data_IF_810514817428
#
_entry.id   IF_810514817428
#
_cell.length_a   1.000
_cell.length_b   1.000
_cell.length_c   1.000
_cell.angle_alpha   90.00
_cell.angle_beta   90.00
_cell.angle_gamma   90.00
#
_symmetry.space_group_name_H-M   'P 1'
#
loop_
_entity.id
_entity.type
_entity.pdbx_description
1 polymer ?
#
# COMPACT_ATOMS: atom_id res chain seq x y z
N UNK A 1 -26.03 -40.39 0.36
CA UNK A 1 -25.88 -39.26 1.50
C UNK A 1 -25.04 -38.48 0.46
N UNK A 2 -25.89 -37.33 -0.61
CA UNK A 2 -25.31 -36.65 -1.48
C UNK A 2 -24.56 -35.30 -0.92
N UNK A 3 -23.10 -35.85 -0.46
CA UNK A 3 -22.44 -34.21 0.07
C UNK A 3 -22.55 -33.40 -0.53
N UNK A 4 -22.92 -32.28 -0.25
CA UNK A 4 -23.07 -30.88 -1.18
C UNK A 4 -21.26 -30.23 -1.11
N UNK A 5 -20.24 -30.50 -2.14
CA UNK A 5 -19.42 -30.15 -2.28
C UNK A 5 -20.02 -28.16 -2.17
N UNK A 6 -19.13 -27.66 -1.10
CA UNK A 6 -19.37 -26.46 -0.65
C UNK A 6 -18.22 -25.83 -1.60
N UNK A 7 -18.85 -25.37 -3.21
CA UNK A 7 -17.64 -24.68 -4.06
C UNK A 7 -16.70 -23.53 -3.10
N UNK A 8 -15.25 -23.51 -3.21
CA UNK A 8 -14.25 -22.91 -2.58
C UNK A 8 -14.85 -21.54 -2.87
N UNK A 9 -14.52 -20.63 -1.69
CA UNK A 9 -14.87 -19.25 -2.05
C UNK A 9 -14.17 -18.43 -0.95
N UNK A 10 -13.45 -17.19 -1.04
CA UNK A 10 -12.50 -16.83 0.03
C UNK A 10 -13.17 -15.40 -0.08
N UNK A 11 -13.59 -15.31 1.60
CA UNK A 11 -13.85 -13.83 2.12
C UNK A 11 -12.69 -12.98 2.82
N UNK A 12 -12.76 -11.96 2.07
CA UNK A 12 -11.46 -10.89 2.42
C UNK A 12 -12.35 -9.40 3.69
N UNK A 13 -12.00 -9.47 4.74
CA UNK A 13 -12.46 -8.35 5.65
C UNK A 13 -11.32 -7.08 5.04
N UNK A 14 -11.82 -5.71 5.17
CA UNK A 14 -11.45 -5.05 5.32
C UNK A 14 -11.75 -3.56 6.26
N UNK A 15 -10.87 -2.86 6.63
CA UNK A 15 -11.09 -1.64 7.50
C UNK A 15 -11.58 -0.66 6.55
N UNK A 16 -12.10 0.59 7.35
CA UNK A 16 -12.33 1.83 6.73
C UNK A 16 -11.08 2.20 5.89
N UNK A 17 -11.15 2.87 4.78
CA UNK A 17 -9.83 4.03 4.49
C UNK A 17 -9.32 2.72 3.57
N UNK A 18 -9.16 1.33 3.47
CA UNK A 18 -8.01 0.61 3.09
C UNK A 18 -8.56 0.40 1.80
N UNK A 19 -8.38 0.24 0.82
CA UNK A 19 -8.95 -0.47 -0.77
C UNK A 19 -8.67 -1.43 -1.35
N UNK A 20 -8.77 -2.42 -1.56
CA UNK A 20 -8.35 -3.89 -1.35
C UNK A 20 -8.55 -3.77 -3.21
N UNK A 21 -8.89 -3.30 -3.69
CA UNK A 21 -9.56 -3.45 -5.69
C UNK A 21 -8.25 -4.11 -6.46
N UNK A 22 -6.91 -3.51 -5.82
CA UNK A 22 -5.73 -4.09 -6.54
C UNK A 22 -5.51 -5.16 -6.63
N UNK A 23 -6.00 -6.29 -5.27
CA UNK A 23 -5.54 -7.52 -5.13
C UNK A 23 -6.98 -7.92 -5.28
N UNK A 24 -7.73 -7.87 -5.29
CA UNK A 24 -8.95 -8.62 -5.63
C UNK A 24 -9.22 -8.42 -7.35
N UNK A 25 -8.62 -7.79 -7.67
CA UNK A 25 -8.74 -7.83 -9.16
C UNK A 25 -7.96 -8.86 -10.19
N UNK A 26 -6.29 -8.95 -8.89
CA UNK A 26 -5.41 -9.98 -9.76
C UNK A 26 -6.21 -11.47 -9.15
N UNK A 27 -6.36 -11.57 -8.33
CA UNK A 27 -7.43 -12.49 -7.25
C UNK A 27 -7.97 -12.99 -8.44
N UNK A 28 -9.37 -12.34 -9.30
CA UNK A 28 -9.93 -12.71 -10.04
C UNK A 28 -9.55 -13.39 -11.37
N UNK A 29 -8.52 -12.41 -11.87
CA UNK A 29 -7.45 -12.89 -12.56
C UNK A 29 -6.47 -14.33 -12.59
N UNK A 30 -6.70 -14.61 -11.49
CA UNK A 30 -5.92 -16.11 -11.31
C UNK A 30 -6.57 -17.32 -11.11
N UNK A 31 -7.98 -16.69 -10.34
CA UNK A 31 -8.63 -17.66 -9.26
C UNK A 31 -10.16 -17.61 -10.28
N UNK A 32 -10.61 -17.39 -11.31
CA UNK A 32 -11.78 -16.96 -12.05
C UNK A 32 -12.97 -17.65 -10.98
N UNK A 33 -12.82 -19.29 -11.05
CA UNK A 33 -13.64 -19.97 -10.37
C UNK A 33 -13.81 -20.43 -8.74
N UNK A 34 -12.74 -18.94 -8.14
CA UNK A 34 -13.45 -18.94 -6.66
C UNK A 34 -13.46 -18.03 -6.21
N UNK A 35 -14.82 -17.60 -6.37
CA UNK A 35 -15.16 -15.99 -5.86
C UNK A 35 -14.75 -15.58 -4.05
N UNK A 36 -14.11 -13.84 -4.54
CA UNK A 36 -14.15 -13.34 -3.69
C UNK A 36 -15.03 -11.87 -3.02
N UNK A 37 -15.15 -12.49 -1.72
CA UNK A 37 -16.24 -11.50 -1.36
C UNK A 37 -15.54 -10.82 -0.15
N UNK A 38 -16.16 -9.64 -0.36
CA UNK A 38 -14.82 -8.00 0.43
C UNK A 38 -16.42 -8.16 1.79
N UNK A 39 -15.95 -8.29 3.08
CA UNK A 39 -16.49 -8.11 4.24
C UNK A 39 -16.06 -6.64 4.96
N UNK A 40 -16.97 -5.42 4.57
CA UNK A 40 -16.37 -4.43 5.51
C UNK A 40 -16.45 -4.38 7.15
N UNK A 41 -15.79 -4.48 7.70
CA UNK A 41 -15.34 -4.60 8.94
C UNK A 41 -14.96 -2.91 9.88
N UNK A 42 -15.60 -2.43 11.21
CA UNK A 42 -15.39 -1.59 11.78
C UNK A 42 -13.47 -1.98 12.25
N UNK A 43 -12.69 -1.09 12.30
CA UNK A 43 -11.17 -1.27 12.81
C UNK A 43 -11.38 -1.79 14.32
N UNK A 44 -12.43 -1.65 15.38
CA UNK A 44 -12.04 -2.13 16.61
C UNK A 44 -13.11 -4.04 16.84
N UNK A 45 -13.57 -4.06 15.24
CA UNK A 45 -14.28 -5.40 14.68
C UNK A 45 -13.38 -6.25 14.15
N UNK A 46 -12.79 -5.88 13.10
CA UNK A 46 -11.43 -6.61 12.36
C UNK A 46 -11.11 -7.83 12.92
N UNK A 47 -10.49 -7.93 14.16
CA UNK A 47 -9.87 -8.91 14.69
C UNK A 47 -11.12 -9.92 15.16
N UNK A 48 -12.29 -9.61 15.70
CA UNK A 48 -13.22 -10.48 15.65
C UNK A 48 -13.92 -11.15 14.99
N UNK A 49 -13.83 -10.01 13.56
CA UNK A 49 -13.91 -10.86 12.27
C UNK A 49 -12.99 -12.19 12.45
N UNK A 50 -12.03 -12.35 11.83
CA UNK A 50 -11.08 -12.88 11.29
C UNK A 50 -11.23 -14.65 12.68
N UNK A 51 -11.32 -13.53 14.03
CA UNK A 51 -11.36 -15.16 14.86
C UNK A 51 -12.63 -15.82 15.12
N UNK A 52 -13.49 -15.31 14.71
CA UNK A 52 -15.08 -15.69 14.31
C UNK A 52 -14.98 -16.39 12.83
N UNK A 53 -14.09 -17.13 12.38
CA UNK A 53 -14.05 -17.29 10.93
C UNK A 53 -15.45 -16.69 9.93
N UNK A 54 -15.36 -15.34 10.07
CA UNK A 54 -16.49 -14.63 9.27
C UNK A 54 -15.55 -14.09 8.11
N UNK A 55 -14.41 -14.38 8.01
CA UNK A 55 -13.59 -13.92 7.05
C UNK A 55 -12.10 -14.71 7.30
N UNK A 56 -11.84 -15.36 5.70
CA UNK A 56 -10.89 -16.31 5.80
C UNK A 56 -9.36 -15.26 6.08
N UNK A 57 -9.12 -13.95 6.03
CA UNK A 57 -8.26 -13.07 5.74
C UNK A 57 -8.90 -11.53 5.90
N UNK A 58 -7.64 -10.66 6.14
CA UNK A 58 -8.28 -9.06 6.36
C UNK A 58 -6.67 -8.30 6.38
N UNK A 59 -7.55 -6.97 5.70
CA UNK A 59 -6.45 -5.98 5.84
C UNK A 59 -6.99 -5.12 6.58
N UNK A 60 -6.16 -5.15 7.96
CA UNK A 60 -6.49 -4.46 9.44
C UNK A 60 -5.23 -3.29 10.02
N UNK A 61 -5.57 -2.59 10.85
CA UNK A 61 -4.60 -1.88 11.10
C UNK A 61 -3.89 -2.66 12.45
N UNK A 62 -2.43 -2.40 12.45
CA UNK A 62 -2.01 -2.21 13.57
C UNK A 62 -1.97 -1.94 14.92
N UNK A 63 -2.00 -2.17 15.93
CA UNK A 63 -1.28 -3.67 16.23
C UNK A 63 -2.03 -4.87 16.21
N UNK A 64 -1.29 -5.84 16.02
CA UNK A 64 -2.33 -7.19 15.75
C UNK A 64 -1.98 -7.90 16.89
N UNK A 65 -2.87 -8.48 17.94
CA UNK A 65 -2.25 -9.54 18.88
C UNK A 65 -2.14 -10.77 17.73
N UNK A 66 -0.78 -11.62 18.30
CA UNK A 66 -0.22 -12.77 17.36
C UNK A 66 -0.27 -13.51 18.17
N UNK A 67 -1.08 -14.19 18.76
CA UNK A 67 -0.96 -15.02 19.94
C UNK A 67 -1.97 -16.45 18.78
N UNK A 68 -2.84 -15.36 18.31
CA UNK A 68 -3.84 -16.57 17.26
C UNK A 68 -3.35 -15.67 15.78
N UNK A 69 -3.42 -14.86 15.39
CA UNK A 69 -3.60 -13.93 14.43
C UNK A 69 -2.26 -13.97 13.69
N UNK A 70 -1.69 -14.23 12.62
CA UNK A 70 -0.43 -14.19 11.92
C UNK A 70 -0.60 -13.15 10.82
N UNK A 71 0.07 -11.70 10.74
CA UNK A 71 0.04 -10.58 10.13
C UNK A 71 1.41 -10.36 9.44
N UNK A 72 1.45 -9.73 8.07
CA UNK A 72 1.87 -9.28 7.23
C UNK A 72 2.03 -7.41 7.23
N UNK A 73 2.71 -6.57 7.83
CA UNK A 73 2.69 -5.30 7.51
C UNK A 73 3.45 -4.89 5.76
N UNK A 74 2.24 -4.43 5.43
CA UNK A 74 2.13 -4.00 4.01
C UNK A 74 2.55 -1.98 3.72
N UNK A 75 1.92 -1.20 4.72
CA UNK A 75 2.60 0.11 4.45
C UNK A 75 1.93 0.89 5.89
N UNK A 76 2.61 1.94 5.75
CA UNK A 76 2.36 3.25 6.68
C UNK A 76 1.53 4.26 6.03
N UNK A 77 0.41 4.85 6.59
CA UNK A 77 -0.30 5.69 6.14
C UNK A 77 0.34 6.99 6.99
N UNK A 78 0.07 8.37 6.05
CA UNK A 78 0.51 9.67 6.35
C UNK A 78 -0.59 10.27 7.58
N UNK A 79 -0.12 10.52 9.20
CA UNK A 79 -1.08 11.11 9.37
C UNK A 79 -1.43 12.70 9.13
N UNK A 80 -2.88 12.92 8.75
CA UNK A 80 -3.43 14.52 8.50
C UNK A 80 -3.89 15.10 9.31
N UNK A 81 -4.14 16.19 9.15
CA UNK A 81 -5.12 16.89 9.86
C UNK A 81 -6.54 17.99 8.86
N UNK A 82 -6.82 16.93 9.63
CA UNK A 82 -8.50 17.83 8.36
C UNK A 82 -8.86 18.98 8.91
N UNK A 83 -9.24 20.07 8.02
CA UNK A 83 -9.73 21.06 8.41
C UNK A 83 -10.54 21.88 7.08
N UNK A 84 -11.54 23.13 7.74
CA UNK A 84 -11.98 23.95 6.71
C UNK A 84 -10.69 24.53 5.88
N UNK A 85 -11.12 24.92 4.63
CA UNK A 85 -10.60 24.92 3.35
C UNK A 85 -9.78 27.05 4.02
N UNK A 86 -10.49 27.30 4.85
CA UNK A 86 -10.66 28.99 4.97
C UNK A 86 -9.34 28.85 6.22
N UNK A 87 -9.39 28.14 6.98
CA UNK A 87 -8.62 27.67 8.22
C UNK A 87 -7.00 28.43 7.69
N UNK A 88 -6.64 28.92 8.93
CA UNK A 88 -4.67 29.04 8.44
C UNK A 88 -4.14 27.91 8.44
N UNK A 89 -4.28 27.03 9.21
CA UNK A 89 -3.30 25.72 8.59
C UNK A 89 -3.43 25.50 7.31
N UNK A 90 -4.78 25.70 6.15
CA UNK A 90 -4.90 25.29 5.00
C UNK A 90 -3.67 25.90 4.45
N UNK A 91 -3.38 27.31 4.89
CA UNK A 91 -2.01 27.97 4.26
C UNK A 91 -0.54 27.22 3.98
N UNK A 92 -0.82 26.40 5.04
CA UNK A 92 0.85 25.78 4.76
C UNK A 92 0.40 24.31 4.07
N UNK A 93 2.05 24.00 4.06
CA UNK A 93 2.61 22.61 3.63
C UNK A 93 2.29 21.14 4.52
N UNK A 94 2.59 21.66 5.52
CA UNK A 94 2.83 20.64 6.98
C UNK A 94 2.71 21.02 7.99
N UNK A 95 2.05 20.90 9.44
CA UNK A 95 2.00 21.12 10.28
C UNK A 95 2.95 20.16 11.31
N UNK A 96 2.92 20.35 12.75
CA UNK A 96 3.60 19.76 13.83
C UNK A 96 2.54 19.81 14.96
N UNK A 97 2.73 18.89 15.79
CA UNK A 97 1.65 18.60 17.20
C UNK A 97 1.49 19.54 17.64
N UNK A 98 2.82 20.40 17.75
CA UNK A 98 2.96 21.57 18.51
C UNK A 98 2.23 22.47 18.15
N UNK A 99 1.95 22.73 16.62
CA UNK A 99 1.13 23.84 15.96
C UNK A 99 -0.13 23.78 16.08
N UNK A 100 -0.89 22.83 16.64
CA UNK A 100 -2.05 22.42 17.31
C UNK A 100 -2.24 22.74 18.61
N UNK A 101 -1.48 22.86 19.01
CA UNK A 101 -1.72 23.06 20.46
C UNK A 101 -3.06 23.84 21.29
N UNK A 102 -3.14 24.67 20.24
CA UNK A 102 -4.06 25.85 20.95
C UNK A 102 -5.61 25.70 19.99
N UNK A 103 -5.29 24.73 19.19
CA UNK A 103 -6.80 24.27 18.08
C UNK A 103 -7.63 23.38 18.99
N UNK A 104 -8.51 23.15 19.07
CA UNK A 104 -9.87 22.22 19.60
C UNK A 104 -9.68 21.29 18.48
N UNK A 105 -9.23 19.88 19.07
CA UNK A 105 -9.16 19.01 18.49
C UNK A 105 -9.58 17.58 18.81
N UNK A 106 -10.22 16.97 17.84
CA UNK A 106 -11.21 16.01 17.41
C UNK A 106 -11.02 14.39 18.12
N UNK A 107 -11.44 13.97 19.15
CA UNK A 107 -11.25 12.79 19.18
C UNK A 107 -12.22 11.59 19.07
N UNK A 108 -12.19 10.66 17.81
CA UNK A 108 -13.73 10.52 17.93
C UNK A 108 -13.03 8.59 18.40
N UNK A 109 -14.55 8.23 18.70
CA UNK A 109 -14.96 6.71 19.57
C UNK A 109 -13.88 5.84 19.11
N UNK A 110 -13.85 5.69 17.33
CA UNK A 110 -13.57 4.59 16.44
C UNK A 110 -11.94 5.29 16.06
N UNK A 111 -11.51 6.16 16.73
CA UNK A 111 -9.88 6.82 16.38
C UNK A 111 -8.92 5.25 16.45
N UNK A 112 -7.77 5.57 15.47
CA UNK A 112 -7.33 4.55 14.95
C UNK A 112 -5.75 4.40 15.27
N UNK A 113 -5.53 5.89 15.52
CA UNK A 113 -3.94 6.36 15.86
C UNK A 113 -3.97 6.02 17.36
N UNK A 114 -2.76 5.32 17.89
CA UNK A 114 -2.14 4.83 19.52
C UNK A 114 -1.84 6.41 19.63
N UNK A 115 -2.54 7.02 20.77
CA UNK A 115 -2.18 8.26 21.16
C UNK A 115 -1.37 8.30 22.46
N UNK A 116 -0.35 8.41 22.85
CA UNK A 116 0.16 8.97 23.97
C UNK A 116 -0.40 9.95 25.03
N UNK A 117 -0.05 11.05 23.65
CA UNK A 117 -0.39 12.60 24.07
C UNK A 117 -1.57 13.10 22.87
N UNK A 118 -2.75 12.82 22.32
CA UNK A 118 -3.44 13.74 21.48
C UNK A 118 -2.58 14.91 21.52
N UNK A 119 -2.93 16.00 20.02
CA UNK A 119 -2.56 16.95 20.12
C UNK A 119 -3.77 17.75 20.53
N UNK A 120 -3.47 19.06 20.72
CA UNK A 120 -4.29 20.22 21.08
C UNK A 120 -5.07 20.16 22.28
N UNK A 121 -6.31 20.94 21.98
CA UNK A 121 -6.90 20.60 23.33
C UNK A 121 -7.95 19.91 22.97
N UNK A 122 -8.75 18.86 23.94
CA UNK A 122 -9.97 18.04 23.89
C UNK A 122 -11.14 18.87 23.54
N UNK A 123 -11.73 18.22 22.57
CA UNK A 123 -13.76 18.83 22.75
C UNK A 123 -14.44 18.58 23.59
N UNK A 124 -15.10 19.23 24.34
CA UNK A 124 -16.07 19.33 25.21
C UNK A 124 -16.80 17.21 25.18
N UNK A 125 -17.31 16.55 24.41
CA UNK A 125 -17.45 15.71 23.49
C UNK A 125 -16.56 14.77 22.88
N UNK A 126 -16.63 13.42 23.05
CA UNK A 126 -15.90 13.11 22.01
C UNK A 126 -17.00 12.31 20.39
N UNK A 127 -16.99 12.74 19.12
CA UNK A 127 -18.20 12.29 18.55
C UNK A 127 -17.72 10.70 17.99
N UNK A 128 -18.89 9.74 17.93
CA UNK A 128 -18.81 8.46 17.86
C UNK A 128 -18.44 7.96 16.61
N UNK A 129 -18.28 8.66 15.88
CA UNK A 129 -17.18 7.88 14.68
C UNK A 129 -16.61 9.18 13.98
N UNK A 130 -15.48 8.79 13.24
CA UNK A 130 -14.81 9.60 12.39
C UNK A 130 -15.64 10.45 11.50
N UNK A 131 -16.72 10.06 10.85
CA UNK A 131 -17.21 10.47 9.69
C UNK A 131 -18.25 11.26 10.69
N UNK A 132 -18.84 11.42 12.01
CA UNK A 132 -19.27 12.46 12.67
C UNK A 132 -18.65 13.36 12.93
N UNK A 133 -17.13 13.10 13.49
CA UNK A 133 -15.85 14.12 13.46
C UNK A 133 -15.64 15.16 12.34
N UNK A 134 -15.63 14.38 10.82
CA UNK A 134 -15.67 15.81 9.80
C UNK A 134 -16.91 16.16 10.10
N UNK A 135 -17.67 15.83 10.00
CA UNK A 135 -19.19 16.80 10.19
C UNK A 135 -18.69 18.26 10.97
N UNK A 136 -18.12 17.30 12.34
CA UNK A 136 -18.18 18.62 13.25
C UNK A 136 -16.92 19.81 13.05
N UNK A 137 -15.99 19.27 12.18
CA UNK A 137 -14.76 19.53 11.70
C UNK A 137 -15.53 20.97 10.47
N UNK A 138 -16.49 20.06 9.46
CA UNK A 138 -17.02 21.26 8.65
C UNK A 138 -18.19 22.41 9.57
N UNK A 139 -18.90 22.16 10.42
CA UNK A 139 -19.48 23.23 11.30
C UNK A 139 -18.41 23.80 11.93
N UNK A 140 -16.99 23.93 11.87
CA UNK A 140 -15.96 24.74 12.57
C UNK A 140 -16.17 24.61 13.83
N UNK A 141 -16.68 23.31 14.64
CA UNK A 141 -16.47 23.04 15.68
C UNK A 141 -14.31 22.82 16.28
N UNK A 142 -13.97 22.18 15.57
CA UNK A 142 -12.59 22.01 15.72
C UNK A 142 -11.72 21.29 14.60
N UNK A 143 -10.66 20.57 14.50
CA UNK A 143 -9.81 20.20 13.88
C UNK A 143 -9.82 18.59 14.22
N UNK A 144 -9.53 17.44 12.97
CA UNK A 144 -9.80 16.32 13.39
C UNK A 144 -8.27 15.82 12.88
N UNK A 145 -7.54 14.87 13.76
CA UNK A 145 -6.23 14.22 12.99
C UNK A 145 -6.64 12.67 13.02
N UNK A 146 -6.45 12.48 11.36
CA UNK A 146 -6.58 10.95 11.15
C UNK A 146 -5.66 10.60 10.16
N UNK A 147 -5.61 9.12 10.21
CA UNK A 147 -4.87 8.21 8.60
C UNK A 147 -5.53 9.11 7.32
N UNK A 148 -4.29 9.10 6.61
CA UNK A 148 -4.86 9.96 5.38
C UNK A 148 -6.07 9.17 4.78
N UNK A 149 -6.12 7.86 4.66
CA UNK A 149 -7.17 7.45 4.14
C UNK A 149 -8.37 7.38 4.57
N UNK A 150 -8.53 7.66 5.59
CA UNK A 150 -10.28 8.18 6.17
C UNK A 150 -10.44 9.58 5.43
N UNK A 151 -9.21 10.45 5.66
CA UNK A 151 -9.57 12.05 5.07
C UNK A 151 -9.93 11.78 3.84
N UNK A 152 -9.86 11.12 3.27
CA UNK A 152 -10.13 10.79 1.47
C UNK A 152 -11.60 10.04 1.91
N UNK A 153 -11.49 8.94 1.93
CA UNK A 153 -12.82 8.10 3.04
C UNK A 153 -14.09 9.32 2.54
N UNK A 154 -14.00 10.18 3.45
CA UNK A 154 -15.19 11.26 4.06
C UNK A 154 -14.91 12.45 3.61
N UNK A 155 -14.16 12.46 2.72
CA UNK A 155 -13.93 13.71 1.83
C UNK A 155 -15.03 14.54 1.55
N UNK A 156 -15.13 16.01 1.92
CA UNK A 156 -15.80 17.09 1.85
C UNK A 156 -15.24 17.95 0.96
N UNK A 157 -15.96 18.77 -0.18
CA UNK A 157 -15.81 19.76 -0.70
C UNK A 157 -15.16 21.15 -0.29
N UNK A 158 -15.70 21.24 1.35
CA UNK A 158 -15.72 22.65 2.32
C UNK A 158 -14.26 22.27 2.77
N UNK A 159 -13.78 20.98 2.80
CA UNK A 159 -12.55 20.46 4.08
C UNK A 159 -11.62 20.27 3.06
N UNK A 160 -10.33 20.58 3.80
CA UNK A 160 -9.23 20.31 2.92
C UNK A 160 -7.98 19.45 4.26
N UNK A 161 -7.13 18.71 4.35
CA UNK A 161 -6.14 17.98 4.60
C UNK A 161 -4.56 18.46 4.19
N UNK A 162 -3.72 18.48 5.83
CA UNK A 162 -2.19 18.58 5.55
C UNK A 162 -1.57 17.27 6.50
N UNK A 163 -0.26 17.32 6.24
CA UNK A 163 0.65 16.56 6.93
C UNK A 163 0.81 17.00 8.28
N UNK A 164 0.94 15.96 8.71
CA UNK A 164 1.09 16.32 10.54
C UNK A 164 2.22 15.70 10.91
N UNK A 165 3.39 16.19 11.32
CA UNK A 165 4.69 15.77 11.98
C UNK A 165 4.65 15.36 13.56
N UNK A 166 5.26 14.68 14.15
CA UNK A 166 5.88 14.16 15.15
C UNK A 166 4.64 13.89 15.80
N UNK A 167 3.34 12.59 15.36
CA UNK A 167 2.07 12.13 15.63
C UNK A 167 2.69 10.59 15.23
N UNK A 168 2.10 9.57 15.96
CA UNK A 168 1.87 8.29 15.16
C UNK A 168 0.86 8.29 13.75
N UNK A 169 1.96 7.16 13.26
CA UNK A 169 1.24 6.78 12.16
C UNK A 169 0.45 5.51 12.29
N UNK A 170 -0.44 5.58 11.23
CA UNK A 170 -1.25 4.22 11.02
C UNK A 170 -0.69 3.16 9.97
N UNK A 171 -0.83 1.71 10.26
CA UNK A 171 -0.20 0.91 9.70
C UNK A 171 -0.86 -0.45 9.48
N UNK A 172 -1.16 -0.40 8.29
CA UNK A 172 -1.79 -1.65 7.43
C UNK A 172 -0.96 -2.83 7.44
N UNK A 173 -1.81 -3.92 7.30
CA UNK A 173 -1.25 -5.63 7.86
C UNK A 173 -2.31 -6.18 7.06
N UNK A 174 -2.02 -7.50 5.92
CA UNK A 174 -2.61 -8.65 5.91
C UNK A 174 -2.64 -9.32 7.19
N UNK A 175 -3.52 -9.72 7.91
CA UNK A 175 -4.07 -10.77 8.59
C UNK A 175 -5.16 -11.74 8.40
N UNK A 176 -4.62 -13.25 8.87
CA UNK A 176 -5.53 -14.00 9.24
C UNK A 176 -5.36 -15.07 10.00
N UNK A 177 -6.18 -15.85 10.25
CA UNK A 177 -6.04 -17.20 11.97
C UNK A 177 -4.62 -17.77 11.30
N UNK A 178 -3.80 -17.99 12.73
CA UNK A 178 -2.61 -18.52 12.75
C UNK A 178 -2.86 -20.40 11.79
N UNK A 179 -3.72 -20.72 12.55
CA UNK A 179 -4.27 -22.23 12.40
C UNK A 179 -4.82 -22.40 11.30
N UNK A 180 -5.35 -21.50 10.70
CA UNK A 180 -6.40 -21.39 9.53
C UNK A 180 -5.33 -21.25 8.34
N UNK A 181 -4.12 -21.45 8.11
CA UNK A 181 -3.53 -20.56 6.62
C UNK A 181 -3.89 -21.91 5.86
N UNK A 182 -4.84 -21.44 4.85
CA UNK A 182 -5.20 -22.61 3.91
C UNK A 182 -4.50 -22.04 2.38
N UNK A 183 -4.58 -22.93 1.66
CA UNK A 183 -4.22 -23.00 0.18
C UNK A 183 -4.57 -21.41 -0.54
N UNK A 184 -5.59 -21.12 -0.13
CA UNK A 184 -6.06 -19.69 -0.66
C UNK A 184 -5.79 -18.65 -0.10
N UNK A 185 -5.54 -18.89 1.53
CA UNK A 185 -4.68 -17.54 2.35
C UNK A 185 -3.02 -17.78 1.47
N UNK A 186 -2.76 -18.69 1.57
CA UNK A 186 -1.90 -18.76 1.05
C UNK A 186 -1.27 -17.81 -0.47
N UNK A 187 -2.25 -18.65 -1.71
CA UNK A 187 -2.46 -17.90 -2.53
C UNK A 187 -2.76 -16.40 -2.43
N UNK A 188 -3.16 -15.88 -2.27
CA UNK A 188 -3.80 -14.64 -1.40
C UNK A 188 -2.71 -13.46 -0.42
N UNK A 189 -1.74 -14.38 -0.18
CA UNK A 189 -0.57 -13.92 0.35
C UNK A 189 0.64 -13.76 -0.66
N UNK A 190 0.44 -14.91 -1.15
CA UNK A 190 1.35 -14.67 -2.86
C UNK A 190 1.00 -13.43 -3.96
N UNK A 191 -0.43 -13.48 -3.66
CA UNK A 191 -1.08 -11.76 -4.49
C UNK A 191 -0.35 -10.87 -3.58
N UNK A 192 -0.25 -10.68 -2.41
CA UNK A 192 -0.28 -9.08 -1.48
C UNK A 192 1.59 -9.20 -1.51
N UNK A 193 2.07 -10.46 -1.47
CA UNK A 193 3.78 -10.22 -1.93
C UNK A 193 4.18 -10.14 -3.39
N UNK A 194 3.48 -9.75 -4.16
CA UNK A 194 3.46 -9.45 -5.62
C UNK A 194 4.69 -10.92 -6.40
N UNK A 195 4.13 -11.99 -5.78
CA UNK A 195 4.65 -13.26 -6.46
C UNK A 195 3.88 -13.76 -7.69
N UNK A 196 4.23 -14.09 -9.06
CA UNK A 196 4.11 -14.19 -10.30
C UNK A 196 3.84 -15.73 -10.34
N UNK A 197 2.52 -16.00 -11.14
CA UNK A 197 2.32 -17.57 -11.09
C UNK A 197 2.86 -18.48 -11.52
N UNK A 198 4.22 -18.47 -11.86
CA UNK A 198 5.52 -19.26 -12.02
C UNK A 198 6.35 -19.08 -10.75
N UNK A 199 6.07 -18.60 -9.54
CA UNK A 199 7.23 -18.72 -8.64
C UNK A 199 6.72 -19.96 -7.94
N UNK A 200 7.60 -20.68 -7.97
CA UNK A 200 7.38 -21.96 -7.04
C UNK A 200 7.84 -21.83 -5.45
N UNK A 201 8.48 -20.87 -5.25
CA UNK A 201 8.64 -20.65 -3.75
C UNK A 201 7.13 -20.77 -3.11
N UNK A 202 6.80 -21.72 -2.25
CA UNK A 202 5.42 -21.92 -1.68
C UNK A 202 5.23 -23.12 -1.84
N UNK A 203 5.08 -24.03 -2.68
CA UNK A 203 4.23 -25.49 -3.49
C UNK A 203 5.29 -26.62 -2.49
N UNK A 204 5.02 -27.40 -2.03
CA UNK A 204 5.51 -28.06 -1.64
C UNK A 204 6.56 -29.22 -2.68
N UNK A 205 7.27 -30.16 -2.31
CA UNK A 205 7.83 -30.82 -3.88
C UNK A 205 6.84 -31.71 -4.24
N UNK A 206 6.47 -31.30 -5.47
CA UNK A 206 6.18 -32.41 -6.39
C UNK A 206 6.73 -33.79 -6.21
N UNK A 207 6.15 -35.31 -5.47
CA UNK A 207 7.34 -36.45 -5.80
C UNK A 207 7.55 -36.54 -7.28
N UNK A 208 8.85 -37.07 -7.47
CA UNK A 208 9.11 -37.11 -8.62
C UNK A 208 8.36 -38.58 -9.11
N UNK A 209 7.23 -38.45 -10.43
CA UNK A 209 7.13 -38.87 -10.94
C UNK A 209 7.90 -39.75 -11.66
N UNK A 210 7.61 -41.02 -11.30
CA UNK A 210 8.45 -42.96 -12.48
C UNK A 210 8.81 -42.08 -13.55
N UNK A 211 9.80 -42.21 -14.09
CA UNK A 211 10.40 -42.13 -15.61
C UNK A 211 10.07 -43.31 -16.14
N UNK A 212 9.44 -43.75 -17.00
CA UNK A 212 8.66 -44.59 -17.59
C UNK A 212 9.89 -45.29 -18.50
N UNK A 213 10.46 -46.48 -17.89
CA UNK A 213 10.80 -47.53 -18.84
C UNK A 213 10.69 -47.55 -20.58
N UNK A 214 11.66 -46.73 -21.15
CA UNK A 214 11.27 -47.01 -22.51
C UNK A 214 12.04 -47.90 -22.66
N UNK A 215 11.06 -48.98 -23.98
CA UNK A 215 11.63 -50.27 -24.32
C UNK A 215 12.59 -50.18 -25.23
N UNK A 216 13.34 -51.37 -25.21
CA UNK A 216 14.55 -51.06 -26.23
C UNK A 216 13.70 -52.28 -27.28
N UNK A 217 13.96 -51.94 -28.53
CA UNK A 217 13.63 -53.03 -29.60
C UNK A 217 14.85 -52.29 -30.48
N UNK A 218 15.59 -53.50 -30.48
CA UNK A 218 16.91 -53.47 -31.28
C UNK A 218 16.79 -53.54 -32.95
N UNK A 219 17.84 -53.34 -33.56
CA UNK A 219 18.01 -53.69 -34.89
C UNK A 219 19.51 -53.26 -35.14
N UNK A 220 20.35 -54.07 -35.22
CA UNK A 220 21.87 -54.28 -35.91
C UNK A 220 21.66 -54.34 -37.08
N UNK A 221 22.97 -53.16 -37.51
CA UNK A 221 23.77 -53.49 -38.59
C UNK A 221 24.97 -52.36 -39.18
N UNK A 222 26.21 -53.18 -38.91
CA UNK A 222 27.64 -52.61 -39.61
C UNK A 222 28.01 -51.59 -40.34
N UNK A 223 28.93 -51.32 -39.75
CA UNK A 223 30.05 -50.59 -40.25
C UNK A 223 30.71 -51.31 -41.62
N UNK A 224 31.35 -50.27 -42.75
CA UNK A 224 32.45 -49.43 -42.30
C UNK A 224 33.28 -48.62 -43.29
N UNK A 225 34.23 -47.68 -42.59
CA UNK A 225 35.26 -46.75 -43.58
C UNK A 225 35.33 -45.39 -43.20
N UNK A 226 36.60 -45.41 -42.67
CA UNK A 226 38.08 -44.65 -42.57
C UNK A 226 37.84 -43.20 -43.11
N UNK A 227 38.94 -42.62 -42.59
CA UNK A 227 39.29 -41.68 -43.28
C UNK A 227 39.72 -40.68 -42.39
N UNK A 228 41.00 -40.05 -41.60
CA UNK A 228 41.92 -39.63 -41.69
C UNK A 228 41.78 -37.88 -41.86
N UNK A 229 42.27 -36.94 -40.77
CA UNK A 229 43.45 -36.47 -40.91
C UNK A 229 43.46 -34.84 -40.31
N UNK A 230 43.78 -34.77 -38.94
CA UNK A 230 45.01 -34.31 -38.95
C UNK A 230 44.49 -32.66 -38.88
N UNK A 231 45.28 -31.96 -37.63
CA UNK A 231 45.55 -30.49 -38.05
C UNK A 231 45.13 -29.96 -36.78
N UNK A 232 45.94 -29.79 -35.63
CA UNK A 232 46.92 -28.88 -35.15
C UNK A 232 46.81 -27.31 -35.08
N UNK A 233 46.73 -26.77 -33.99
CA UNK A 233 48.01 -26.14 -33.22
C UNK A 233 46.85 -24.48 -32.98
N UNK A 234 46.79 -24.32 -31.48
CA UNK A 234 47.43 -23.43 -31.01
C UNK A 234 47.39 -21.86 -31.29
N UNK A 235 47.03 -21.52 -30.21
CA UNK A 235 47.04 -20.18 -29.45
C UNK A 235 46.51 -19.27 -29.00
N UNK A 236 46.56 -19.01 -27.70
CA UNK A 236 46.95 -18.21 -26.37
C UNK A 236 46.65 -16.58 -27.09
N UNK A 237 46.49 -15.87 -26.44
CA UNK A 237 46.54 -14.48 -25.95
C UNK A 237 45.87 -13.88 -25.67
N UNK A 238 46.17 -13.18 -24.34
CA UNK A 238 46.36 -12.39 -23.17
C UNK A 238 46.15 -10.91 -23.77
N UNK A 239 45.41 -10.06 -22.95
CA UNK A 239 45.13 -8.73 -23.38
C UNK A 239 44.82 -7.60 -22.30
N UNK A 240 44.99 -7.22 -21.10
CA UNK A 240 44.79 -6.35 -20.28
C UNK A 240 45.12 -5.10 -21.16
N UNK A 241 44.05 -4.22 -20.79
CA UNK A 241 44.77 -2.70 -20.85
C UNK A 241 43.59 -1.91 -19.79
N UNK A 242 43.72 -1.25 -19.04
CA UNK A 242 42.94 -0.09 -18.56
C UNK A 242 43.12 1.03 -19.36
N UNK A 243 42.54 2.14 -18.79
CA UNK A 243 42.36 3.79 -19.54
C UNK A 243 41.52 4.71 -19.04
N UNK A 244 41.82 4.62 -18.37
CA UNK A 244 41.23 6.26 -17.36
C UNK A 244 41.36 7.30 -18.58
N UNK A 245 40.00 8.19 -18.21
CA UNK A 245 40.44 9.77 -19.32
C UNK A 245 39.05 10.72 -18.55
N UNK A 246 40.08 11.28 -17.60
CA UNK A 246 39.75 12.61 -16.64
C UNK A 246 39.70 13.71 -18.24
N UNK A 247 38.71 15.21 -17.88
CA UNK A 247 38.64 15.66 -18.87
C UNK A 247 37.72 16.68 -18.79
N UNK A 248 36.90 17.81 -17.91
CA UNK A 248 37.30 19.18 -17.73
C UNK A 248 36.74 19.90 -18.79
N UNK A 249 35.57 20.67 -17.72
CA UNK A 249 35.66 22.13 -17.83
C UNK A 249 35.05 23.06 -19.11
N UNK A 250 33.62 23.66 -18.50
CA UNK A 250 33.73 24.52 -19.80
C UNK A 250 32.17 25.77 -19.04
N UNK A 251 33.16 26.52 -18.48
CA UNK A 251 32.30 27.85 -17.84
C UNK A 251 31.77 29.23 -18.98
N UNK A 252 31.19 29.56 -18.60
CA UNK A 252 30.76 31.34 -19.23
C UNK A 252 29.10 30.91 -19.60
N UNK A 253 28.90 32.53 -19.43
CA UNK A 253 28.53 33.23 -19.11
C UNK A 253 27.52 34.64 -19.52
N UNK A 254 26.90 35.12 -18.87
CA UNK A 254 26.55 36.33 -20.17
C UNK A 254 25.05 36.84 -19.23
N UNK A 255 24.14 37.22 -19.13
CA UNK A 255 25.05 38.65 -18.34
C UNK A 255 23.48 39.50 -19.28
N UNK A 256 22.72 40.82 -18.80
CA UNK A 256 21.66 41.71 -18.74
C UNK A 256 20.67 41.92 -19.76
N UNK A 257 20.13 42.47 -18.94
CA UNK A 257 18.77 43.36 -20.39
C UNK A 257 17.43 43.62 -19.28
N UNK A 258 16.90 44.13 -18.24
CA UNK A 258 16.81 45.90 -17.88
C UNK A 258 15.76 46.30 -18.49
N UNK A 259 15.00 47.09 -18.02
CA UNK A 259 14.15 48.43 -17.97
C UNK A 259 12.68 48.05 -18.53
N UNK A 260 11.83 48.78 -18.19
CA UNK A 260 10.63 49.48 -18.45
C UNK A 260 9.37 49.46 -17.50
N UNK A 261 9.02 50.14 -17.29
CA UNK A 261 9.52 51.37 -16.26
C UNK A 261 7.40 51.86 -17.00
N UNK A 262 6.48 52.38 -15.83
CA UNK A 262 5.26 53.33 -16.09
C UNK A 262 3.95 52.67 -16.56
N UNK A 263 3.31 53.40 -15.89
CA UNK A 263 1.77 53.55 -16.32
C UNK A 263 0.83 53.31 -14.66
N UNK A 264 0.70 54.38 -14.17
CA UNK A 264 -0.46 55.17 -13.28
C UNK A 264 -1.57 55.47 -13.88
N UNK A 265 -2.38 54.84 -13.79
CA UNK A 265 -3.62 56.15 -13.88
C UNK A 265 -4.63 55.60 -12.90
N UNK A 266 -4.75 56.87 -11.72
CA UNK A 266 -5.97 57.43 -10.30
C UNK A 266 -7.09 57.02 -11.17
N UNK A 267 -7.89 56.84 -10.46
CA UNK A 267 -9.44 57.36 -10.80
C UNK A 267 -10.46 56.57 -9.43
N UNK A 268 -10.56 58.20 -8.88
CA UNK A 268 -11.66 58.13 -7.42
C UNK A 268 -13.03 58.41 -7.96
N UNK A 269 -13.88 58.78 -6.92
CA UNK A 269 -15.17 57.79 -6.91
C UNK A 269 -16.04 58.53 -6.93
N UNK A 270 -17.76 57.95 -6.93
CA UNK A 270 -19.12 58.46 -6.35
C UNK A 270 -19.90 57.76 -6.11
N UNK A 271 -20.54 57.34 -4.97
CA UNK A 271 -21.63 58.20 -4.70
C UNK A 271 -22.81 58.25 -4.29
N UNK A 272 -24.14 57.66 -3.60
CA UNK A 272 -25.09 57.78 -3.32
C UNK A 272 -26.25 56.90 -4.42
N UNK A 273 -26.93 56.25 -4.00
CA UNK A 273 -28.06 56.47 -2.98
C UNK A 273 -28.11 55.29 -2.42
#
# INVERSE_FOLDING_TARGET
MTGSETSPSFRLAYVPGVTPTKWVRIWNERLPDVPLTLVAAPAAEAFGVLRGGSADAGFVRLPVDRDDLSAIPLYTETTVVVVPKDHLVAAVEEVSAEDLADEIVLHPLDDTLDWENPPGRPAMERPATTEDAIELVAAGVGLLVVPQSLARLYHRRDLTYRPVSGVPESRVALSWPQEETTDLVEEFIGIVRGRTVNSTRGRPPTPPQPKGKRAETGGAQRKPGAGKTSGSARSAGSGKSAGSGKGSRGASGGAKGAKGAKGAKRGKPRGRS
#
